data_IF_977335430824
#
_entry.id   IF_977335430824
#
_cell.length_a   1.000
_cell.length_b   1.000
_cell.length_c   1.000
_cell.angle_alpha   90.00
_cell.angle_beta   90.00
_cell.angle_gamma   90.00
#
_symmetry.space_group_name_H-M   'P 1'
#
loop_
_entity.id
_entity.type
_entity.pdbx_description
1 polymer ?
#
# COMPACT_ATOMS: atom_id res chain seq x y z
N UNK A 1 -6.82 38.71 26.85
CA UNK A 1 -6.41 38.17 25.73
C UNK A 1 -5.67 37.19 25.25
N UNK A 2 -6.32 35.81 25.30
CA UNK A 2 -5.95 34.75 25.28
C UNK A 2 -5.33 34.36 23.92
N UNK A 3 -4.25 33.72 24.09
CA UNK A 3 -3.27 33.31 22.47
C UNK A 3 -4.22 32.00 21.74
N UNK A 4 -3.76 32.87 20.37
CA UNK A 4 -3.86 31.73 19.28
C UNK A 4 -2.80 30.63 19.47
N UNK A 5 -2.54 29.93 19.78
CA UNK A 5 -1.70 29.04 19.96
C UNK A 5 -2.42 28.00 18.32
N UNK A 6 -2.46 28.40 17.08
CA UNK A 6 -2.58 27.78 15.94
C UNK A 6 -1.86 26.31 16.33
N UNK A 7 -2.27 25.20 16.19
CA UNK A 7 -1.35 23.92 16.42
C UNK A 7 -1.28 23.24 15.20
N UNK A 8 -0.61 23.92 14.70
CA UNK A 8 0.39 23.79 13.11
C UNK A 8 -0.20 22.38 13.04
N UNK A 9 -1.29 22.02 12.04
CA UNK A 9 -1.38 20.75 10.91
C UNK A 9 -0.08 20.48 10.70
N UNK A 10 0.59 19.66 10.83
CA UNK A 10 1.82 19.17 10.31
C UNK A 10 1.20 18.54 9.07
N UNK A 11 1.38 18.83 8.14
CA UNK A 11 1.89 18.54 6.61
C UNK A 11 2.60 17.25 6.67
N UNK A 12 1.34 16.10 6.46
CA UNK A 12 1.95 14.95 6.48
C UNK A 12 3.44 14.90 5.50
N UNK A 13 4.47 14.22 5.69
CA UNK A 13 5.09 14.32 4.28
C UNK A 13 4.59 13.18 3.46
N UNK A 14 4.18 14.13 2.20
CA UNK A 14 3.21 12.61 1.41
C UNK A 14 4.80 11.43 0.98
N UNK A 15 3.69 10.76 0.93
CA UNK A 15 4.59 9.51 0.10
C UNK A 15 5.23 9.93 -0.86
N UNK A 16 6.52 9.30 -0.82
CA UNK A 16 7.28 10.01 -2.15
C UNK A 16 6.94 9.06 -3.15
N UNK A 17 6.88 9.60 -4.62
CA UNK A 17 6.43 9.08 -5.97
C UNK A 17 6.95 7.62 -5.72
N UNK A 18 7.94 7.24 -5.59
CA UNK A 18 8.82 5.63 -5.37
C UNK A 18 7.71 4.77 -4.67
N UNK A 19 7.26 5.11 -3.76
CA UNK A 19 6.10 4.66 -2.52
C UNK A 19 4.89 4.93 -3.29
N UNK A 20 4.48 5.68 -4.03
CA UNK A 20 3.16 5.65 -4.73
C UNK A 20 3.30 4.22 -5.94
N UNK A 21 4.32 4.40 -6.66
CA UNK A 21 4.25 3.21 -7.60
C UNK A 21 4.31 2.02 -7.39
N UNK A 22 5.42 1.52 -6.08
CA UNK A 22 5.08 0.57 -4.93
C UNK A 22 3.65 -0.09 -4.54
N UNK A 23 2.64 1.16 -3.65
CA UNK A 23 1.57 1.06 -3.41
C UNK A 23 0.47 0.77 -4.35
N UNK A 24 0.34 1.02 -5.99
CA UNK A 24 -0.20 0.82 -6.98
C UNK A 24 0.32 -0.92 -7.80
N UNK A 25 1.32 -0.78 -7.95
CA UNK A 25 1.94 -1.92 -7.93
C UNK A 25 1.34 -3.25 -7.25
N UNK A 26 1.41 -2.93 -5.79
CA UNK A 26 0.51 -4.04 -4.84
C UNK A 26 -0.87 -4.16 -4.90
N UNK A 27 -1.67 -3.13 -5.84
CA UNK A 27 -2.66 -3.11 -5.23
C UNK A 27 -3.06 -3.74 -6.46
N UNK A 28 -2.50 -3.51 -7.95
CA UNK A 28 -2.59 -4.47 -9.25
C UNK A 28 -2.30 -5.71 -9.05
N UNK A 29 -1.71 -6.47 -8.00
CA UNK A 29 -1.18 -7.70 -8.08
C UNK A 29 -2.29 -7.81 -6.99
N UNK A 30 -2.61 -7.71 -6.30
CA UNK A 30 -4.08 -8.06 -5.71
C UNK A 30 -5.29 -8.49 -6.73
N UNK A 31 -5.35 -7.37 -7.39
CA UNK A 31 -7.02 -7.58 -8.29
C UNK A 31 -6.83 -8.72 -9.40
N UNK A 32 -4.76 -8.86 -9.90
CA UNK A 32 -4.67 -9.75 -10.71
C UNK A 32 -5.19 -11.95 -10.05
N UNK A 33 -4.63 -11.45 -9.10
CA UNK A 33 -4.81 -13.01 -8.26
C UNK A 33 -6.27 -13.13 -7.93
N UNK A 34 -6.88 -12.44 -8.10
CA UNK A 34 -8.50 -13.26 -8.10
C UNK A 34 -8.68 -13.57 -9.38
N UNK A 35 -8.44 -12.39 -10.50
CA UNK A 35 -8.86 -12.90 -11.63
C UNK A 35 -8.61 -13.70 -12.44
N UNK A 36 -6.75 -14.05 -12.08
CA UNK A 36 -6.28 -15.27 -12.44
C UNK A 36 -5.90 -16.61 -12.08
N UNK A 37 -5.60 -16.71 -10.79
CA UNK A 37 -4.84 -17.54 -9.86
C UNK A 37 -6.33 -18.80 -8.86
N UNK A 38 -7.12 -18.02 -8.26
CA UNK A 38 -8.19 -18.65 -7.70
C UNK A 38 -7.07 -19.72 -6.73
N UNK A 39 -6.12 -18.76 -6.40
CA UNK A 39 -4.69 -19.48 -5.34
C UNK A 39 -5.49 -19.28 -3.99
N UNK A 40 -5.26 -20.32 -3.27
CA UNK A 40 -5.61 -20.39 -1.61
C UNK A 40 -4.70 -19.65 -1.10
N UNK A 41 -4.95 -18.19 -1.19
CA UNK A 41 -4.45 -17.06 -0.88
C UNK A 41 -5.75 -16.63 0.42
N UNK A 42 -4.67 -16.93 1.83
CA UNK A 42 -5.64 -16.46 2.66
C UNK A 42 -6.67 -15.54 3.18
N UNK A 43 -7.06 -14.62 1.83
CA UNK A 43 -8.04 -13.28 1.58
C UNK A 43 -8.96 -13.99 0.39
N UNK A 44 -9.76 -13.51 0.92
CA UNK A 44 -11.10 -13.49 -0.19
C UNK A 44 -10.93 -12.52 -1.27
N UNK A 45 -11.56 -12.85 -2.31
CA UNK A 45 -12.10 -11.98 -3.02
C UNK A 45 -11.97 -10.09 -2.49
N UNK A 46 -13.28 -9.92 -1.60
CA UNK A 46 -13.66 -9.08 -1.10
C UNK A 46 -12.25 -8.38 -0.16
N UNK A 47 -11.71 -9.04 0.37
CA UNK A 47 -10.64 -8.72 1.79
C UNK A 47 -9.47 -8.28 0.59
N UNK A 48 -9.50 -9.10 -0.74
CA UNK A 48 -8.24 -8.33 -1.68
C UNK A 48 -8.42 -6.95 -2.37
N UNK A 49 -9.89 -7.00 -2.45
CA UNK A 49 -10.63 -5.67 -3.61
C UNK A 49 -10.34 -4.19 -2.49
N UNK A 50 -11.03 -4.45 -1.02
CA UNK A 50 -10.63 -4.08 -0.27
C UNK A 50 -9.35 -2.98 0.23
N UNK A 51 -8.36 -4.14 0.32
CA UNK A 51 -6.68 -4.17 0.44
C UNK A 51 -6.13 -3.02 -0.31
N UNK A 52 -6.72 -3.47 -1.59
CA UNK A 52 -6.18 -2.83 -3.56
C UNK A 52 -6.69 -1.48 -3.42
N UNK A 53 -7.60 -0.83 -2.19
CA UNK A 53 -8.34 0.30 -2.25
C UNK A 53 -7.73 1.11 -1.57
N UNK A 54 -7.46 0.54 -0.39
CA UNK A 54 -6.66 0.81 1.17
C UNK A 54 -5.23 1.63 0.22
N UNK A 55 -4.71 0.81 -0.44
CA UNK A 55 -3.06 1.31 -0.98
C UNK A 55 -3.84 2.38 -1.93
N UNK A 56 -4.34 2.58 -2.87
CA UNK A 56 -4.98 3.64 -3.87
C UNK A 56 -4.95 4.48 -2.94
N UNK A 57 -5.64 4.60 -1.82
CA UNK A 57 -6.33 6.18 -1.04
C UNK A 57 -5.23 6.72 -0.06
N UNK A 58 -4.35 5.54 0.12
CA UNK A 58 -2.89 6.33 0.90
C UNK A 58 -2.07 7.05 -0.27
N UNK A 59 -1.73 6.74 -1.46
CA UNK A 59 -1.44 7.35 -2.88
C UNK A 59 -2.04 8.81 -3.29
N UNK A 60 -3.59 9.11 -3.25
CA UNK A 60 -4.20 9.73 -3.63
C UNK A 60 -4.60 10.76 -2.08
N UNK A 61 -3.85 10.48 -1.15
CA UNK A 61 -4.06 11.23 0.24
C UNK A 61 -5.21 11.36 0.44
N UNK A 62 -6.51 10.95 0.29
CA UNK A 62 -7.71 10.49 1.02
C UNK A 62 -7.77 11.01 2.07
N UNK A 63 -8.98 12.36 2.62
CA UNK A 63 -9.24 12.17 3.85
C UNK A 63 -8.87 10.50 4.63
N UNK A 64 -9.85 10.21 4.30
CA UNK A 64 -10.36 8.50 5.27
C UNK A 64 -9.16 7.90 5.32
N UNK A 65 -8.00 8.17 4.20
CA UNK A 65 -6.73 7.68 4.62
C UNK A 65 -5.83 7.73 5.54
N UNK A 66 -6.26 9.62 5.87
CA UNK A 66 -5.54 9.87 7.57
C UNK A 66 -5.90 8.94 8.55
N UNK A 67 -6.25 7.65 8.24
CA UNK A 67 -6.09 6.65 9.53
C UNK A 67 -5.10 5.55 9.28
N UNK A 68 -4.64 5.27 7.96
CA UNK A 68 -3.62 4.14 7.62
C UNK A 68 -2.17 5.28 7.33
N UNK A 69 -1.55 4.48 8.15
CA UNK A 69 -0.06 4.48 8.73
C UNK A 69 1.14 4.43 7.30
N UNK A 70 1.18 5.37 6.53
CA UNK A 70 1.86 5.45 5.12
C UNK A 70 3.02 4.05 5.56
N UNK A 71 3.95 4.15 6.71
CA UNK A 71 4.89 2.97 6.75
C UNK A 71 4.48 1.88 6.77
N UNK A 72 3.33 1.30 7.56
CA UNK A 72 2.68 -0.01 7.46
C UNK A 72 2.02 -0.42 6.14
N UNK A 73 1.44 0.92 5.47
CA UNK A 73 1.03 0.51 3.91
C UNK A 73 2.15 0.35 3.23
N UNK A 74 3.27 0.63 3.24
CA UNK A 74 4.36 0.11 2.14
C UNK A 74 5.01 -1.28 2.65
N UNK A 75 5.21 -1.46 4.44
CA UNK A 75 5.74 -2.36 4.11
C UNK A 75 4.43 -3.83 3.81
N UNK A 76 2.97 -3.77 3.93
CA UNK A 76 2.39 -4.42 3.34
C UNK A 76 2.29 -4.60 2.18
N UNK A 77 2.43 -3.67 1.12
CA UNK A 77 2.78 -3.78 -0.07
C UNK A 77 3.99 -4.81 -0.64
N UNK A 78 5.17 -4.64 0.18
CA UNK A 78 6.17 -5.39 -0.15
C UNK A 78 6.02 -6.80 0.31
N UNK A 79 5.29 -6.92 1.43
CA UNK A 79 4.58 -8.15 1.77
C UNK A 79 3.98 -9.11 0.43
N UNK A 80 3.38 -8.18 0.16
CA UNK A 80 2.13 -8.88 -0.87
C UNK A 80 2.97 -9.17 -2.49
N UNK A 81 4.11 -7.89 -2.64
CA UNK A 81 4.77 -8.43 -3.82
C UNK A 81 5.95 -9.72 -3.71
N UNK A 82 6.48 -9.72 -2.68
CA UNK A 82 7.45 -10.58 -2.07
C UNK A 82 6.86 -12.07 -2.20
N UNK A 83 5.45 -12.12 -1.70
CA UNK A 83 4.41 -13.29 -1.75
C UNK A 83 4.26 -13.54 -3.59
N UNK A 84 3.77 -13.22 -4.21
CA UNK A 84 3.61 -13.14 -5.51
C UNK A 84 4.75 -13.58 -6.74
N UNK A 85 5.46 -12.29 -6.67
CA UNK A 85 6.32 -11.92 -7.63
C UNK A 85 8.07 -11.64 -6.72
N UNK A 86 8.36 -12.64 -6.04
CA UNK A 86 9.87 -12.42 -5.64
C UNK A 86 10.90 -11.96 -6.20
N UNK A 87 11.00 -12.19 -7.61
CA UNK A 87 11.27 -11.67 -8.09
C UNK A 87 11.59 -10.64 -8.78
N UNK A 88 10.30 -9.45 -8.23
CA UNK A 88 10.21 -7.60 -8.50
C UNK A 88 11.02 -7.67 -7.02
N UNK A 89 11.15 -8.33 -6.19
CA UNK A 89 11.58 -8.05 -4.68
C UNK A 89 13.40 -7.47 -5.53
N UNK A 90 14.33 -6.70 -5.24
CA UNK A 90 15.51 -6.07 -5.15
C UNK A 90 16.48 -7.05 -4.08
N UNK A 91 15.29 -7.85 -3.08
CA UNK A 91 16.47 -8.50 -2.42
C UNK A 91 15.93 -10.06 -2.10
N UNK A 92 15.30 -10.07 -3.20
CA UNK A 92 15.18 -11.75 -3.41
C UNK A 92 16.21 -12.06 -4.11
N UNK A 93 17.25 -13.35 -3.42
CA UNK A 93 18.11 -14.78 -4.38
C UNK A 93 17.48 -13.94 -5.45
N UNK A 94 18.72 -13.41 -6.03
CA UNK A 94 18.97 -13.71 -8.42
C UNK A 94 19.46 -15.17 -8.17
N UNK A 95 18.85 -15.85 -8.55
CA UNK A 95 19.71 -17.27 -9.12
C UNK A 95 20.24 -16.68 -10.18
N UNK A 96 21.71 -17.00 -9.57
CA UNK A 96 22.08 -17.09 -10.96
C UNK A 96 22.81 -18.33 -11.98
#
# INVERSE_FOLDING_TARGET
MNGTESRSRRARPGVSDTYCALLLQAAQVLRMRYVETQRNTGLSAVEAEELAYLFERVVDNHPDGDQIDPAEAIALAHRVLDDDHPERSPLWPKVE
#
